data_IF_162263200583
#
_entry.id   IF_162263200583
#
_cell.length_a   1.000
_cell.length_b   1.000
_cell.length_c   1.000
_cell.angle_alpha   90.00
_cell.angle_beta   90.00
_cell.angle_gamma   90.00
#
_symmetry.space_group_name_H-M   'P 1'
#
loop_
_entity.id
_entity.type
_entity.pdbx_description
1 polymer ?
#
# COMPACT_ATOMS: atom_id res chain seq x y z
N UNK A 1 -7.66 4.99 17.93
CA UNK A 1 -6.52 5.88 16.44
C UNK A 1 -7.33 5.04 15.41
N UNK A 2 -6.84 3.48 15.61
CA UNK A 2 -7.56 2.25 14.10
C UNK A 2 -8.82 2.76 14.36
N UNK A 3 -9.71 2.87 14.77
CA UNK A 3 -11.44 3.08 14.51
C UNK A 3 -11.48 4.19 14.10
N UNK A 4 -10.73 5.11 14.36
CA UNK A 4 -10.94 6.56 13.57
C UNK A 4 -11.00 6.80 12.14
N UNK A 5 -10.46 5.80 11.99
CA UNK A 5 -9.24 6.20 10.48
C UNK A 5 -10.24 4.78 9.71
N UNK A 6 -10.93 3.76 10.11
CA UNK A 6 -11.13 2.47 9.49
C UNK A 6 -12.21 2.48 8.52
N UNK A 7 -13.19 3.21 8.73
CA UNK A 7 -14.46 4.27 8.40
C UNK A 7 -13.97 4.99 7.25
N UNK A 8 -12.91 5.63 6.83
CA UNK A 8 -12.80 6.58 5.59
C UNK A 8 -11.68 6.34 5.05
N UNK A 9 -11.79 5.77 3.67
CA UNK A 9 -11.04 5.18 3.14
C UNK A 9 -9.65 6.20 2.22
N UNK A 10 -10.54 7.38 1.77
CA UNK A 10 -10.19 8.68 1.16
C UNK A 10 -9.18 9.37 2.61
N UNK A 11 -9.57 9.73 3.28
CA UNK A 11 -9.17 10.32 4.09
C UNK A 11 -8.22 9.97 5.35
N UNK A 12 -8.29 8.70 5.59
CA UNK A 12 -7.02 7.63 5.75
C UNK A 12 -5.56 7.37 4.97
N UNK A 13 -6.46 6.94 3.74
CA UNK A 13 -4.98 7.46 3.14
C UNK A 13 -4.64 8.80 2.74
N UNK A 14 -5.11 9.40 2.49
CA UNK A 14 -4.28 11.06 2.43
C UNK A 14 -3.41 11.24 3.77
N UNK A 15 -3.97 10.91 4.97
CA UNK A 15 -3.17 11.14 6.27
C UNK A 15 -2.08 9.81 5.94
N UNK A 16 -1.95 9.02 5.48
CA UNK A 16 -0.94 7.99 5.04
C UNK A 16 0.35 8.49 4.83
N UNK A 17 -0.86 9.02 3.02
CA UNK A 17 0.04 9.58 2.05
C UNK A 17 0.83 11.23 2.29
N UNK A 18 0.36 11.79 3.09
CA UNK A 18 0.74 13.38 3.68
C UNK A 18 2.08 13.08 4.89
N UNK A 19 1.17 12.27 5.21
CA UNK A 19 2.01 11.96 7.23
C UNK A 19 2.41 10.68 7.92
N UNK A 20 1.45 10.24 7.91
CA UNK A 20 0.70 8.96 8.57
C UNK A 20 1.44 7.65 7.84
N UNK A 21 1.65 6.96 6.81
CA UNK A 21 2.25 6.25 6.26
C UNK A 21 3.83 6.15 6.88
N UNK A 22 4.72 7.27 6.68
CA UNK A 22 6.20 7.49 7.33
C UNK A 22 5.60 7.35 8.29
N UNK A 23 5.17 8.24 9.44
CA UNK A 23 4.40 8.04 10.66
C UNK A 23 4.48 6.41 11.38
N UNK A 24 3.73 5.90 10.33
CA UNK A 24 3.55 4.28 10.69
C UNK A 24 4.47 3.85 10.80
N UNK A 25 5.51 3.92 9.84
CA UNK A 25 7.21 2.68 9.50
C UNK A 25 7.71 3.02 10.79
N UNK A 26 7.94 4.35 10.71
CA UNK A 26 8.49 4.79 12.11
C UNK A 26 8.06 5.22 13.33
N UNK A 27 6.92 5.01 13.61
CA UNK A 27 6.17 4.72 14.89
C UNK A 27 6.09 3.20 15.51
N UNK A 28 6.01 2.30 14.25
CA UNK A 28 6.24 0.88 14.99
C UNK A 28 7.87 0.66 15.54
N UNK A 29 8.66 1.16 15.01
CA UNK A 29 10.17 1.13 15.59
C UNK A 29 10.12 2.04 17.06
N UNK A 30 10.07 2.99 17.10
CA UNK A 30 9.48 3.90 18.45
C UNK A 30 8.47 3.27 18.96
N UNK A 31 7.22 3.15 18.76
CA UNK A 31 6.85 1.92 20.21
C UNK A 31 7.45 0.84 20.13
N UNK A 32 8.01 -0.49 19.75
CA UNK A 32 8.85 -1.42 19.77
C UNK A 32 10.23 -0.92 20.71
N UNK A 33 10.55 0.36 20.36
CA UNK A 33 11.87 0.88 21.56
C UNK A 33 11.79 1.05 22.95
N UNK A 34 10.39 2.09 22.75
CA UNK A 34 9.62 2.65 23.87
C UNK A 34 9.21 1.49 25.39
N UNK A 35 8.70 0.43 24.40
CA UNK A 35 7.70 -0.57 25.04
C UNK A 35 9.37 -1.57 25.86
N UNK A 36 10.64 -1.90 25.17
CA UNK A 36 11.22 -2.34 25.94
C UNK A 36 12.02 -1.67 26.63
N UNK A 37 12.24 -0.04 26.46
CA UNK A 37 12.76 0.45 27.44
C UNK A 37 11.97 0.85 28.83
N UNK A 38 10.33 0.57 28.57
CA UNK A 38 9.53 0.36 29.88
C UNK A 38 9.59 -0.99 30.37
N UNK A 39 9.62 -1.80 29.74
CA UNK A 39 9.85 -3.11 30.39
C UNK A 39 10.77 -3.43 31.28
N UNK A 40 12.01 -2.48 30.56
CA UNK A 40 13.60 -2.61 31.30
C UNK A 40 13.33 -1.68 32.64
N UNK A 41 13.03 -0.81 32.09
CA UNK A 41 12.82 0.11 33.81
C UNK A 41 11.90 -0.11 35.05
N UNK A 42 10.42 -1.10 34.49
CA UNK A 42 9.72 -1.76 35.62
C UNK A 42 10.16 -2.88 36.15
N UNK A 43 11.08 -3.42 35.65
CA UNK A 43 11.47 -4.72 35.81
C UNK A 43 13.12 -4.36 36.81
N UNK A 44 13.54 -3.35 36.96
CA UNK A 44 14.52 -2.92 37.58
C UNK A 44 13.88 -2.44 38.81
N UNK A 45 12.80 -3.00 39.62
CA UNK A 45 12.78 -2.09 40.42
C UNK A 45 11.35 -3.08 41.09
N UNK A 46 11.03 -3.72 42.01
CA UNK A 46 10.05 -4.73 42.84
C UNK A 46 8.67 -3.45 42.83
N UNK A 47 9.40 -2.71 43.50
CA UNK A 47 7.78 -1.35 43.57
C UNK A 47 7.14 -1.25 42.22
N UNK A 48 8.06 -0.57 41.53
CA UNK A 48 7.78 -0.60 40.05
C UNK A 48 6.60 -1.86 39.63
N UNK A 49 7.24 -3.14 39.35
CA UNK A 49 6.70 -4.03 39.18
C UNK A 49 5.28 -4.49 39.91
N UNK A 50 5.09 -4.17 41.28
CA UNK A 50 4.17 -4.36 41.69
C UNK A 50 2.67 -2.92 41.39
N UNK A 51 3.63 -2.01 41.12
CA UNK A 51 2.29 -1.23 40.74
C UNK A 51 2.30 -1.19 39.16
N UNK A 52 3.17 -1.30 38.32
CA UNK A 52 2.74 -1.65 36.99
C UNK A 52 2.70 -2.77 36.20
N UNK A 53 2.94 -4.11 37.13
CA UNK A 53 2.77 -5.55 36.67
C UNK A 53 1.75 -5.77 35.69
N UNK A 54 0.62 -5.51 35.60
CA UNK A 54 -0.93 -5.69 34.83
C UNK A 54 -0.46 -5.53 33.09
N UNK A 55 0.22 -4.19 33.68
CA UNK A 55 0.41 -2.90 32.14
C UNK A 55 1.79 -4.07 31.50
N UNK A 56 2.47 -4.05 32.15
CA UNK A 56 3.76 -5.19 32.24
C UNK A 56 3.50 -6.28 31.74
N UNK A 57 2.10 -7.05 31.92
CA UNK A 57 2.14 -8.42 31.46
C UNK A 57 0.91 -7.97 30.06
N UNK A 58 0.73 -7.18 29.90
CA UNK A 58 -0.13 -6.39 28.62
C UNK A 58 0.86 -6.39 27.42
N UNK A 59 1.89 -5.72 27.52
CA UNK A 59 2.56 -5.23 26.75
C UNK A 59 3.89 -6.60 27.10
N UNK A 60 4.33 -7.52 27.50
CA UNK A 60 4.89 -8.50 27.40
C UNK A 60 4.16 -9.31 25.98
N UNK A 61 2.83 -9.64 26.36
CA UNK A 61 1.64 -10.60 25.56
C UNK A 61 1.96 -9.80 24.12
N UNK A 62 1.78 -8.76 24.20
CA UNK A 62 1.61 -7.52 22.72
C UNK A 62 3.03 -7.82 21.95
N UNK A 63 4.19 -7.80 22.30
CA UNK A 63 5.94 -7.68 22.09
C UNK A 63 5.93 -9.54 21.63
N UNK A 64 5.12 -9.77 22.24
CA UNK A 64 5.64 -11.87 22.22
C UNK A 64 4.66 -11.96 20.78
N UNK A 65 3.38 -11.64 21.08
CA UNK A 65 2.76 -11.85 19.86
C UNK A 65 3.76 -10.90 18.41
N UNK A 66 3.83 -9.65 18.83
CA UNK A 66 4.52 -9.46 17.35
C UNK A 66 5.64 -9.50 16.99
N UNK A 67 6.85 -10.16 18.19
CA UNK A 67 7.86 -10.82 17.49
C UNK A 67 7.84 -12.02 16.82
N UNK A 68 6.83 -12.91 17.13
CA UNK A 68 6.01 -14.13 16.15
C UNK A 68 5.67 -13.68 14.89
N UNK A 69 4.67 -12.57 14.61
CA UNK A 69 4.39 -12.08 13.27
C UNK A 69 4.33 -10.96 12.76
N UNK A 70 4.87 -9.69 13.47
CA UNK A 70 6.05 -8.98 13.44
C UNK A 70 7.03 -8.58 12.44
N UNK A 71 7.26 -8.61 11.54
CA UNK A 71 8.05 -8.51 10.44
C UNK A 71 8.22 -6.89 10.12
N UNK A 72 8.82 -6.01 10.61
CA UNK A 72 8.86 -4.43 10.49
C UNK A 72 8.72 -3.96 9.00
N UNK A 73 9.59 -4.89 8.28
CA UNK A 73 9.71 -4.80 6.38
C UNK A 73 8.32 -4.98 5.97
N UNK A 74 7.80 -6.15 6.37
CA UNK A 74 6.28 -6.82 5.80
C UNK A 74 5.24 -5.84 6.09
N UNK A 75 5.25 -5.43 7.33
CA UNK A 75 4.34 -4.38 7.74
C UNK A 75 4.13 -2.75 7.14
N UNK A 76 5.98 -2.58 6.66
CA UNK A 76 6.04 -1.45 6.07
C UNK A 76 5.71 -1.62 4.51
N UNK A 77 5.88 -3.10 3.89
CA UNK A 77 5.11 -3.17 2.24
C UNK A 77 3.85 -3.29 2.65
N UNK A 78 3.06 -3.70 3.36
CA UNK A 78 1.85 -3.70 3.20
C UNK A 78 1.18 -2.35 3.24
N UNK A 79 2.15 -1.28 4.52
CA UNK A 79 1.25 0.24 4.34
C UNK A 79 1.25 0.55 3.12
N UNK A 80 2.39 0.14 2.65
CA UNK A 80 3.19 0.99 1.16
C UNK A 80 1.98 0.46 0.02
N UNK A 81 1.76 -0.61 0.14
CA UNK A 81 1.11 -1.43 -0.95
C UNK A 81 -0.31 -0.41 -1.04
N UNK A 82 -0.80 -0.59 0.59
CA UNK A 82 -2.37 -0.07 0.52
C UNK A 82 -2.56 0.98 0.73
N UNK A 83 -1.63 2.04 0.90
CA UNK A 83 -1.55 3.49 0.20
C UNK A 83 -1.12 3.98 -1.12
N UNK A 84 -1.52 3.12 -2.12
CA UNK A 84 -1.51 3.01 -3.61
C UNK A 84 -2.73 2.68 -3.89
N UNK A 85 -4.08 3.13 -3.95
CA UNK A 85 -4.77 2.73 -4.69
C UNK A 85 -5.32 2.20 -5.86
N UNK A 86 -5.26 3.06 -6.66
CA UNK A 86 -5.11 3.05 -8.15
C UNK A 86 -4.45 1.90 -8.62
N UNK A 87 -2.79 1.78 -7.82
CA UNK A 87 -2.02 0.65 -8.23
C UNK A 87 -2.08 -0.63 -7.83
N UNK A 88 -2.23 -0.73 -6.66
CA UNK A 88 -3.20 -2.02 -6.00
C UNK A 88 -4.24 -2.55 -6.83
N UNK A 89 -4.86 -1.63 -7.08
CA UNK A 89 -6.30 -1.82 -8.10
C UNK A 89 -5.93 -2.68 -9.23
N UNK A 90 -4.96 -2.36 -10.09
CA UNK A 90 -4.10 -2.46 -11.40
C UNK A 90 -3.68 -3.57 -10.83
N UNK A 91 -2.78 -3.84 -9.96
CA UNK A 91 -2.29 -4.93 -10.15
C UNK A 91 -3.24 -6.39 -9.95
N UNK A 92 -4.96 -6.26 -9.54
CA UNK A 92 -5.58 -7.64 -9.58
C UNK A 92 -6.19 -8.08 -11.20
N UNK A 93 -5.53 -7.30 -11.92
CA UNK A 93 -5.64 -7.65 -12.97
C UNK A 93 -4.76 -9.05 -13.61
N UNK A 94 -3.63 -9.48 -13.01
CA UNK A 94 -3.25 -10.41 -13.38
C UNK A 94 -3.75 -11.66 -13.90
N UNK A 95 -4.74 -12.30 -13.25
CA UNK A 95 -5.91 -13.19 -14.42
C UNK A 95 -6.32 -12.55 -15.54
N UNK A 96 -6.83 -11.24 -15.98
CA UNK A 96 -7.48 -11.46 -17.02
C UNK A 96 -6.32 -10.91 -17.85
N UNK A 97 -4.87 -10.44 -17.51
CA UNK A 97 -3.53 -10.87 -18.68
C UNK A 97 -3.63 -12.42 -18.96
N UNK A 98 -3.28 -12.92 -17.94
CA UNK A 98 -3.14 -14.57 -18.28
C UNK A 98 -4.55 -15.24 -19.42
N UNK A 99 -5.81 -14.61 -18.50
CA UNK A 99 -7.27 -14.96 -19.45
C UNK A 99 -6.85 -14.80 -21.46
N UNK A 100 -6.51 -13.40 -21.32
CA UNK A 100 -6.21 -12.58 -22.62
C UNK A 100 -4.84 -13.66 -23.20
N UNK A 101 -3.91 -13.46 -22.82
CA UNK A 101 -2.63 -14.29 -23.77
C UNK A 101 -3.50 -15.77 -23.90
N UNK A 102 -4.11 -16.33 -23.14
CA UNK A 102 -4.35 -17.67 -23.85
C UNK A 102 -5.69 -17.31 -24.27
N UNK A 103 -6.36 -16.54 -25.02
CA UNK A 103 -7.85 -15.98 -25.75
C UNK A 103 -8.86 -16.71 -25.27
N UNK A 104 -8.47 -16.90 -24.16
CA UNK A 104 -9.74 -17.92 -23.37
C UNK A 104 -11.12 -16.88 -22.71
N UNK A 105 -11.68 -17.12 -24.25
CA UNK A 105 -12.96 -15.88 -23.48
C UNK A 105 -14.15 -16.32 -22.79
N UNK A 106 -14.44 -16.99 -22.02
CA UNK A 106 -15.66 -17.46 -21.59
C UNK A 106 -14.16 -17.11 -20.02
N UNK A 107 -13.43 -17.40 -20.05
CA UNK A 107 -12.43 -16.52 -18.64
C UNK A 107 -12.60 -15.42 -18.39
N UNK A 108 -12.17 -14.37 -20.15
CA UNK A 108 -12.04 -13.18 -19.60
C UNK A 108 -13.36 -12.19 -19.75
N UNK A 109 -14.81 -13.06 -19.82
CA UNK A 109 -16.16 -12.54 -19.61
C UNK A 109 -16.64 -12.97 -18.23
N UNK A 110 -16.07 -13.65 -18.04
CA UNK A 110 -16.52 -14.31 -16.19
C UNK A 110 -15.39 -12.92 -15.42
N UNK A 111 -14.02 -12.83 -15.48
CA UNK A 111 -13.42 -11.88 -14.74
C UNK A 111 -14.34 -10.54 -15.55
N UNK A 112 -14.34 -9.82 -16.40
CA UNK A 112 -14.90 -8.71 -16.62
C UNK A 112 -15.99 -8.52 -15.83
N UNK A 113 -16.85 -9.33 -16.06
CA UNK A 113 -18.27 -9.45 -15.17
C UNK A 113 -18.08 -9.29 -13.41
N UNK A 114 -16.84 -9.77 -12.82
CA UNK A 114 -16.30 -9.89 -11.50
C UNK A 114 -15.73 -8.07 -11.22
N UNK A 115 -14.89 -7.53 -12.78
CA UNK A 115 -14.23 -6.81 -12.31
C UNK A 115 -15.52 -5.18 -12.31
N UNK A 116 -16.36 -5.78 -13.34
CA UNK A 116 -17.38 -4.38 -13.56
C UNK A 116 -18.17 -4.58 -11.58
N UNK A 117 -18.69 -5.61 -10.86
CA UNK A 117 -19.04 -5.17 -9.97
C UNK A 117 -18.19 -4.58 -9.36
N UNK A 118 -16.70 -4.99 -8.57
CA UNK A 118 -16.20 -4.79 -8.05
C UNK A 118 -15.53 -3.10 -8.00
N UNK A 119 -15.79 -2.18 -9.75
CA UNK A 119 -15.70 -1.32 -10.12
C UNK A 119 -16.62 0.01 -9.30
N UNK A 120 -17.96 -0.63 -8.87
CA UNK A 120 -18.72 0.45 -7.96
C UNK A 120 -18.11 0.50 -6.62
N UNK A 121 -17.51 -0.34 -6.01
CA UNK A 121 -16.77 -0.15 -4.70
C UNK A 121 -15.81 0.81 -4.38
N UNK A 122 -14.85 -0.04 -5.65
CA UNK A 122 -13.37 1.01 -5.86
C UNK A 122 -13.57 2.29 -6.05
N UNK A 123 -14.55 2.55 -7.10
CA UNK A 123 -14.60 4.21 -7.58
C UNK A 123 -15.57 4.71 -6.98
N UNK A 124 -16.12 4.08 -6.00
CA UNK A 124 -17.44 4.90 -5.38
C UNK A 124 -16.74 5.50 -3.87
N UNK A 125 -15.81 5.25 -3.55
CA UNK A 125 -14.80 6.35 -2.59
C UNK A 125 -13.60 6.84 -2.82
N UNK A 126 -13.14 6.35 -3.84
CA UNK A 126 -11.92 6.90 -4.88
C UNK A 126 -11.88 8.25 -5.30
N UNK A 127 -10.64 9.08 -4.68
CA UNK A 127 -10.48 10.19 -4.77
C UNK A 127 -9.14 10.56 -5.40
N UNK A 128 -9.07 10.46 -6.94
CA UNK A 128 -7.69 10.82 -7.69
C UNK A 128 -6.30 11.52 -7.18
N UNK A 129 -7.02 12.78 -6.62
CA UNK A 129 -6.11 13.98 -6.36
C UNK A 129 -5.37 13.54 -4.83
N UNK A 130 -6.08 12.60 -4.16
CA UNK A 130 -5.78 12.02 -3.09
C UNK A 130 -4.84 11.01 -2.61
N UNK A 131 -5.08 10.15 -3.56
CA UNK A 131 -4.22 8.71 -4.36
C UNK A 131 -2.95 9.37 -4.76
N UNK A 132 -3.52 10.22 -5.75
CA UNK A 132 -2.12 10.35 -6.69
C UNK A 132 -1.05 10.86 -5.76
N UNK A 133 -1.21 12.42 -4.77
CA UNK A 133 -0.48 12.74 -3.61
C UNK A 133 -0.06 11.63 -2.30
N UNK A 134 -0.89 10.76 -2.12
CA UNK A 134 -0.42 9.75 -1.25
C UNK A 134 0.50 9.11 -1.55
N UNK A 135 0.73 8.12 -3.37
CA UNK A 135 1.26 7.55 -4.07
C UNK A 135 2.90 8.30 -3.87
N UNK A 136 2.90 9.67 -4.78
CA UNK A 136 3.96 10.76 -4.05
C UNK A 136 4.76 10.26 -3.17
N UNK A 137 3.71 10.60 -2.23
CA UNK A 137 4.74 10.69 -0.68
C UNK A 137 4.96 9.41 -0.17
N UNK A 138 4.19 7.80 -0.50
CA UNK A 138 4.68 7.05 -0.03
C UNK A 138 6.23 6.42 -0.58
N UNK A 139 6.24 6.69 -2.05
CA UNK A 139 7.63 6.05 -3.18
C UNK A 139 8.43 6.76 -2.66
N UNK A 140 8.44 8.87 -2.17
CA UNK A 140 9.63 8.75 -1.42
C UNK A 140 10.29 8.54 -0.28
N UNK A 141 8.88 8.36 0.67
CA UNK A 141 9.34 7.98 2.01
C UNK A 141 9.74 6.21 1.98
N UNK A 142 8.97 5.23 1.19
CA UNK A 142 9.84 4.08 1.38
C UNK A 142 11.00 4.27 0.99
N UNK A 143 11.38 4.89 -0.23
CA UNK A 143 12.89 5.28 -0.91
C UNK A 143 14.03 5.44 0.75
N UNK A 144 13.55 6.82 1.11
CA UNK A 144 14.62 7.06 2.23
C UNK A 144 14.34 6.00 3.11
N UNK A 145 13.35 5.22 4.08
CA UNK A 145 13.42 4.55 5.16
C UNK A 145 13.71 2.95 5.23
N UNK A 146 13.67 2.73 3.86
CA UNK A 146 13.63 1.03 3.45
C UNK A 146 14.59 0.73 2.90
N UNK A 147 15.59 0.18 3.13
CA UNK A 147 17.19 -0.34 2.23
C UNK A 147 16.78 -0.82 0.95
N UNK A 148 17.81 -0.66 0.15
CA UNK A 148 17.89 -0.45 -1.55
C UNK A 148 17.29 -1.82 -2.01
N UNK A 149 18.02 -2.56 -1.43
CA UNK A 149 17.75 -4.13 -1.66
C UNK A 149 15.75 -4.73 -1.26
N UNK A 150 15.59 -4.13 -0.79
CA UNK A 150 14.16 -4.24 -0.22
C UNK A 150 13.14 -3.09 -1.25
N UNK A 151 13.60 -2.52 -2.15
CA UNK A 151 13.16 -1.83 -3.04
C UNK A 151 12.39 -2.63 -4.31
N UNK A 152 11.24 -1.96 -4.56
CA UNK A 152 10.10 -2.89 -5.59
C UNK A 152 11.20 -2.33 -7.02
N UNK A 153 10.41 -3.38 -8.22
CA UNK A 153 11.99 -3.37 -9.23
C UNK A 153 11.60 -1.59 -10.07
N UNK A 154 10.29 -1.21 -9.52
CA UNK A 154 9.63 0.26 -10.23
C UNK A 154 10.71 1.57 -9.96
N UNK A 155 11.46 1.49 -8.87
CA UNK A 155 12.12 2.10 -8.45
C UNK A 155 13.95 2.18 -9.69
N UNK A 156 14.00 1.02 -10.23
CA UNK A 156 14.93 1.13 -11.04
C UNK A 156 14.08 2.26 -12.98
N UNK A 157 13.25 1.62 -13.01
CA UNK A 157 12.14 2.60 -13.52
C UNK A 157 12.72 4.04 -13.63
N UNK A 158 12.05 4.57 -12.39
CA UNK A 158 12.39 5.89 -11.74
C UNK A 158 13.70 6.48 -12.14
N UNK A 159 14.48 5.62 -11.79
CA UNK A 159 16.19 6.22 -12.15
C UNK A 159 16.24 6.24 -13.27
N UNK A 160 15.96 5.58 -13.97
CA UNK A 160 16.42 5.19 -15.49
C UNK A 160 15.65 6.23 -16.61
N UNK A 161 14.14 6.06 -16.14
CA UNK A 161 13.31 6.68 -16.94
C UNK A 161 12.47 8.47 -16.88
N UNK A 162 13.26 8.63 -15.34
CA UNK A 162 12.56 9.98 -14.69
C UNK A 162 13.58 10.47 -14.21
N UNK A 163 14.73 9.85 -14.13
CA UNK A 163 16.14 10.89 -13.45
C UNK A 163 15.98 10.59 -11.61
N UNK A 164 15.15 9.89 -11.51
CA UNK A 164 15.33 10.07 -10.29
C UNK A 164 14.01 11.05 -9.72
N UNK A 165 13.23 11.33 -10.57
CA UNK A 165 12.22 12.41 -10.09
C UNK A 165 10.49 11.62 -9.91
N UNK A 166 10.27 11.53 -8.65
CA UNK A 166 8.99 10.50 -8.39
C UNK A 166 8.17 11.09 -8.49
N UNK A 167 8.43 12.41 -8.65
CA UNK A 167 6.86 13.58 -8.84
C UNK A 167 6.41 13.00 -10.17
N UNK A 168 7.34 13.43 -10.93
CA UNK A 168 7.52 13.17 -12.56
C UNK A 168 6.82 11.74 -13.11
N UNK A 169 7.21 10.73 -12.63
CA UNK A 169 7.04 9.16 -12.49
C UNK A 169 5.45 9.06 -12.42
N UNK A 170 5.15 9.45 -10.82
CA UNK A 170 3.90 9.24 -10.67
C UNK A 170 2.61 10.11 -11.66
N UNK A 171 3.05 11.22 -11.71
CA UNK A 171 1.97 12.25 -12.33
C UNK A 171 1.85 11.51 -14.18
N UNK A 172 2.95 10.52 -14.19
CA UNK A 172 3.05 10.16 -16.01
C UNK A 172 2.02 8.57 -15.93
N UNK A 173 1.80 8.30 -14.89
CA UNK A 173 1.56 6.96 -14.28
C UNK A 173 -0.32 7.57 -14.43
N UNK A 174 -0.80 8.67 -13.61
CA UNK A 174 -1.99 9.12 -13.00
C UNK A 174 -2.51 9.73 -14.44
N UNK A 175 -1.51 9.89 -15.26
CA UNK A 175 -2.26 10.83 -16.69
C UNK A 175 -2.36 9.89 -17.47
N UNK A 176 -1.65 8.80 -17.79
CA UNK A 176 -2.07 7.58 -18.86
C UNK A 176 -2.66 6.37 -18.64
N UNK A 177 -2.28 5.81 -16.93
CA UNK A 177 -3.50 4.61 -17.00
C UNK A 177 -5.21 4.55 -17.07
N UNK A 178 -5.19 3.39 -17.52
CA UNK A 178 -6.58 3.35 -17.66
C UNK A 178 -7.59 2.82 -16.41
N UNK A 179 -6.70 3.19 -15.61
CA UNK A 179 -7.06 2.56 -14.03
C UNK A 179 -7.42 4.04 -13.36
N UNK A 180 -7.02 5.43 -14.18
CA UNK A 180 -7.12 6.52 -13.29
C UNK A 180 -8.38 7.17 -13.29
N UNK A 181 -9.77 6.70 -14.10
CA UNK A 181 -10.86 6.64 -13.81
C UNK A 181 -12.00 5.93 -14.26
N UNK A 182 -13.52 5.60 -13.89
CA UNK A 182 -13.88 4.33 -14.24
C UNK A 182 -14.26 4.82 -15.85
N UNK A 183 -14.67 5.95 -16.14
CA UNK A 183 -14.92 5.81 -17.85
C UNK A 183 -13.61 5.01 -18.72
N UNK A 184 -12.58 5.44 -18.28
CA UNK A 184 -11.33 4.97 -18.56
C UNK A 184 -11.25 3.21 -18.53
N UNK A 185 -11.88 2.77 -17.52
CA UNK A 185 -11.19 1.53 -17.12
C UNK A 185 -12.73 1.08 -17.77
N UNK A 186 -14.24 1.26 -17.79
CA UNK A 186 -14.97 0.60 -18.62
C UNK A 186 -14.83 0.90 -20.01
N UNK A 187 -14.21 1.51 -21.28
CA UNK A 187 -14.11 1.49 -21.98
C UNK A 187 -12.59 0.74 -22.58
N UNK A 188 -11.94 0.27 -22.02
CA UNK A 188 -10.89 -0.91 -21.35
C UNK A 188 -11.61 -2.15 -21.42
N UNK A 189 -12.70 -2.60 -20.71
CA UNK A 189 -13.39 -3.46 -20.50
C UNK A 189 -14.04 -4.22 -21.38
N UNK A 190 -14.82 -3.47 -21.95
CA UNK A 190 -15.77 -3.28 -23.37
C UNK A 190 -14.53 -3.71 -24.78
N UNK A 191 -13.57 -3.35 -24.54
CA UNK A 191 -12.56 -4.04 -26.09
C UNK A 191 -11.65 -4.76 -25.21
N UNK A 192 -10.89 -5.14 -24.30
CA UNK A 192 -10.23 -5.82 -23.65
C UNK A 192 -8.86 -5.95 -24.55
N UNK A 193 -7.81 -5.61 -24.11
CA UNK A 193 -6.45 -5.78 -25.15
C UNK A 193 -5.11 -5.81 -24.19
N UNK A 194 -4.63 -7.38 -24.47
CA UNK A 194 -3.97 -8.00 -23.81
C UNK A 194 -2.28 -6.67 -23.89
N UNK A 195 -1.99 -6.25 -25.21
CA UNK A 195 -1.28 -5.23 -25.60
C UNK A 195 -1.21 -3.92 -24.78
N UNK A 196 -2.51 -3.12 -24.89
CA UNK A 196 -3.04 -2.46 -23.54
C UNK A 196 -2.70 -2.43 -22.25
N UNK A 197 -3.16 -3.39 -21.46
CA UNK A 197 -2.39 -3.97 -20.37
C UNK A 197 -1.51 -3.93 -20.24
N UNK A 198 -0.82 -4.56 -20.64
CA UNK A 198 0.52 -4.89 -20.75
C UNK A 198 1.75 -3.89 -20.72
N UNK A 199 1.31 -2.31 -21.35
CA UNK A 199 1.55 -1.01 -20.99
C UNK A 199 1.25 -0.43 -20.05
N UNK A 200 0.46 -0.30 -19.56
CA UNK A 200 -0.28 0.47 -18.54
C UNK A 200 0.34 1.17 -17.27
N UNK A 201 0.99 1.85 -17.07
CA UNK A 201 1.73 2.58 -16.37
C UNK A 201 1.64 1.95 -14.67
N UNK A 202 0.38 1.95 -14.15
CA UNK A 202 -0.12 1.59 -12.73
C UNK A 202 -0.24 -0.36 -13.06
N UNK A 203 -0.22 -0.62 -14.13
CA UNK A 203 -0.11 -1.91 -13.90
C UNK A 203 1.19 -2.49 -13.45
N UNK A 204 2.01 -2.06 -14.78
CA UNK A 204 3.47 -2.02 -14.83
C UNK A 204 4.34 -1.87 -13.41
N UNK A 205 3.74 -0.71 -12.64
CA UNK A 205 4.58 -0.17 -11.42
C UNK A 205 3.93 -1.63 -10.31
N UNK A 206 2.78 -2.27 -10.32
CA UNK A 206 2.41 -3.15 -9.10
C UNK A 206 2.64 -4.25 -9.64
N UNK A 207 3.21 -4.59 -10.85
CA UNK A 207 3.95 -6.01 -11.12
C UNK A 207 5.61 -6.20 -10.30
#
# INVERSE_FOLDING_TARGET
YASKYSGSSNYWKFSIGQNEGLTRLRTAEKKAAFEAEFMKWVKADPARTAKYGNALSLIENAVKGRAEKFNALQYGQEVFRGSMEMITFAGQMTALEEALAAKDQEKIDGIISRLKRGMDNFYGDYNYPTDQAATKAMIKLYREDIDPKFHPSFYTLIDTKFKGNVDAFVDNIFAKSIFTTREKLNAFLEAPSLKVLQKDPAYITAK
#
